data_IF_605232312251
#
_entry.id   IF_605232312251
#
_cell.length_a   1.000
_cell.length_b   1.000
_cell.length_c   1.000
_cell.angle_alpha   90.00
_cell.angle_beta   90.00
_cell.angle_gamma   90.00
#
_symmetry.space_group_name_H-M   'P 1'
#
loop_
_entity.id
_entity.type
_entity.pdbx_description
1 polymer ?
#
# COMPACT_ATOMS: atom_id res chain seq x y z
N UNK A 1 -0.55 21.84 -3.23
CA UNK A 1 -1.50 20.92 -3.64
C UNK A 1 -1.25 19.46 -4.17
N UNK A 2 -1.62 18.50 -3.31
CA UNK A 2 -1.04 16.93 -3.80
C UNK A 2 -2.41 15.79 -3.42
N UNK A 3 -1.92 15.36 -4.45
CA UNK A 3 -3.09 14.00 -4.86
C UNK A 3 -2.24 12.90 -4.28
N UNK A 4 -3.17 11.73 -3.71
CA UNK A 4 -2.55 10.82 -3.09
C UNK A 4 -3.77 9.95 -2.73
N UNK A 5 -3.45 8.31 -2.88
CA UNK A 5 -3.80 7.02 -2.96
C UNK A 5 -5.11 7.47 -1.10
N UNK A 6 -6.20 7.36 -0.87
CA UNK A 6 -6.79 7.47 0.01
C UNK A 6 -6.67 6.70 1.42
N UNK A 7 -6.27 5.50 1.29
CA UNK A 7 -5.74 4.09 2.06
C UNK A 7 -3.98 4.88 2.67
N UNK A 8 -2.89 5.14 1.88
CA UNK A 8 -2.05 5.59 2.12
C UNK A 8 -1.68 6.78 2.87
N UNK A 9 -2.96 7.85 2.53
CA UNK A 9 -3.57 9.30 3.26
C UNK A 9 -3.26 8.74 5.04
N UNK A 10 -4.78 8.04 5.01
CA UNK A 10 -5.02 7.80 6.33
C UNK A 10 -3.89 7.00 6.89
N UNK A 11 -3.16 5.90 6.79
CA UNK A 11 -2.36 5.24 7.51
C UNK A 11 -1.03 5.45 7.35
N UNK A 12 -0.55 6.14 6.35
CA UNK A 12 0.93 6.62 6.78
C UNK A 12 1.31 8.37 6.36
N UNK A 13 0.11 9.18 5.18
CA UNK A 13 1.20 10.05 5.12
C UNK A 13 0.58 11.43 5.55
N UNK A 14 -0.43 11.25 6.16
CA UNK A 14 -1.07 12.57 7.43
C UNK A 14 0.16 12.83 8.41
N UNK A 15 0.52 11.62 9.00
CA UNK A 15 1.32 11.54 10.52
C UNK A 15 2.65 12.42 9.95
N UNK A 16 2.90 11.92 8.65
CA UNK A 16 4.50 12.49 8.12
C UNK A 16 4.11 13.61 7.40
N UNK A 17 3.19 14.34 6.64
CA UNK A 17 2.93 15.61 6.82
C UNK A 17 2.27 16.71 7.90
N UNK A 18 2.18 16.26 8.76
CA UNK A 18 2.28 17.19 9.96
C UNK A 18 3.83 17.35 10.61
N UNK A 19 4.71 16.20 10.58
CA UNK A 19 5.84 15.76 10.76
C UNK A 19 6.25 16.82 10.19
N UNK A 20 6.45 17.09 8.67
CA UNK A 20 7.25 17.77 8.06
C UNK A 20 6.76 18.88 8.09
N UNK A 21 5.94 19.57 8.34
CA UNK A 21 5.21 21.04 8.51
C UNK A 21 6.09 21.42 9.86
N UNK A 22 6.10 20.68 10.90
CA UNK A 22 6.67 21.00 12.25
C UNK A 22 8.07 21.65 11.89
N UNK A 23 8.76 20.15 11.35
CA UNK A 23 10.15 20.16 11.12
C UNK A 23 10.47 21.47 10.10
N UNK A 24 10.01 21.79 9.21
CA UNK A 24 9.94 22.85 8.12
C UNK A 24 8.76 23.91 7.51
N UNK A 25 8.69 24.99 9.11
CA UNK A 25 7.77 25.93 9.06
C UNK A 25 7.55 26.41 7.55
N UNK A 26 6.06 26.57 6.95
CA UNK A 26 6.22 27.62 5.75
C UNK A 26 6.30 26.49 4.31
N UNK A 27 6.20 25.36 5.05
CA UNK A 27 5.93 24.13 3.30
C UNK A 27 4.76 23.36 4.16
N UNK A 28 3.69 24.17 3.91
CA UNK A 28 2.42 23.57 4.24
C UNK A 28 1.79 22.47 2.96
N UNK A 29 1.50 21.58 2.92
CA UNK A 29 0.95 20.42 2.29
C UNK A 29 -0.77 20.34 2.05
N UNK A 30 -1.58 21.05 0.88
CA UNK A 30 -2.69 20.59 1.08
C UNK A 30 -2.96 19.38 0.08
N UNK A 31 -3.27 18.24 1.17
CA UNK A 31 -3.45 17.10 0.72
C UNK A 31 -5.01 16.88 -0.13
N UNK A 32 -4.97 16.31 -0.61
CA UNK A 32 -6.34 15.90 -1.49
C UNK A 32 -6.52 14.14 -1.64
N UNK A 33 -6.83 13.69 -0.89
CA UNK A 33 -7.13 11.79 -0.98
C UNK A 33 -8.24 11.67 -2.06
N UNK A 34 -8.20 10.53 -2.84
CA UNK A 34 -8.67 9.60 -3.79
C UNK A 34 -8.20 8.27 -3.20
N UNK A 35 -9.62 7.85 -3.76
CA UNK A 35 -10.11 6.22 -3.80
C UNK A 35 -9.95 6.21 -4.92
N UNK A 36 -10.27 6.61 -5.80
CA UNK A 36 -10.22 5.97 -7.60
C UNK A 36 -8.73 6.87 -7.90
N UNK A 37 -8.05 6.43 -9.19
CA UNK A 37 -7.12 6.52 -9.72
C UNK A 37 -6.00 6.94 -9.05
N UNK A 38 -5.73 5.76 -8.24
CA UNK A 38 -4.73 6.16 -7.64
C UNK A 38 -2.94 5.76 -8.44
N UNK A 39 -3.23 5.67 -9.82
CA UNK A 39 -2.31 4.89 -10.21
C UNK A 39 -1.81 6.63 -11.40
N UNK A 40 -3.14 7.45 -11.19
CA UNK A 40 -3.39 8.52 -12.39
C UNK A 40 -3.55 9.86 -12.32
N UNK A 41 -2.93 11.06 -12.60
CA UNK A 41 -3.23 12.09 -12.14
C UNK A 41 -2.76 12.86 -13.69
N UNK A 42 -3.06 14.00 -14.24
CA UNK A 42 -3.52 15.01 -15.25
C UNK A 42 -3.10 16.40 -14.77
N UNK A 43 -1.59 16.57 -14.67
CA UNK A 43 -1.19 18.01 -13.95
C UNK A 43 -1.75 19.38 -14.78
N UNK A 44 -2.12 19.00 -15.93
CA UNK A 44 -2.72 20.19 -16.91
C UNK A 44 -3.89 20.66 -16.66
N UNK A 45 -4.69 19.54 -16.54
CA UNK A 45 -6.14 19.76 -16.02
C UNK A 45 -6.86 19.71 -14.56
N UNK A 46 -5.83 19.49 -13.61
CA UNK A 46 -6.14 18.68 -12.24
C UNK A 46 -5.29 20.06 -11.54
N UNK A 47 -5.79 20.15 -10.57
CA UNK A 47 -5.16 21.20 -9.65
C UNK A 47 -3.51 20.86 -8.45
N UNK A 48 -3.35 19.98 -9.27
CA UNK A 48 -2.80 19.40 -7.82
C UNK A 48 -0.78 20.19 -8.64
N UNK A 49 0.31 20.17 -7.87
CA UNK A 49 1.22 20.54 -7.81
C UNK A 49 2.37 19.19 -8.00
N UNK A 50 2.14 18.22 -7.40
CA UNK A 50 2.34 16.76 -6.70
C UNK A 50 1.24 15.69 -6.64
N UNK A 51 1.53 14.31 -6.78
CA UNK A 51 0.94 13.08 -6.99
C UNK A 51 1.84 12.21 -5.63
N UNK A 52 1.10 11.50 -5.38
CA UNK A 52 1.68 10.26 -4.95
C UNK A 52 0.78 8.96 -5.60
N UNK A 53 1.87 8.41 -6.31
CA UNK A 53 0.72 7.60 -7.30
C UNK A 53 1.25 5.79 -6.86
N UNK A 54 0.85 4.99 -6.99
CA UNK A 54 0.87 3.34 -7.42
C UNK A 54 1.07 3.36 -8.40
N UNK A 55 2.58 2.45 -9.36
CA UNK A 55 2.73 2.64 -10.31
C UNK A 55 3.94 1.67 -10.16
N UNK A 56 4.28 0.77 -11.73
CA UNK A 56 5.16 0.15 -12.10
C UNK A 56 6.73 1.07 -12.41
N UNK A 57 6.79 2.48 -12.14
CA UNK A 57 7.65 3.54 -12.54
C UNK A 57 8.00 3.77 -13.91
N UNK A 58 6.95 3.20 -14.38
CA UNK A 58 6.87 4.20 -16.11
C UNK A 58 5.75 5.20 -16.08
N UNK A 59 6.15 6.72 -15.98
CA UNK A 59 5.80 7.88 -15.84
C UNK A 59 6.58 8.62 -17.43
N UNK A 60 5.69 9.53 -17.39
CA UNK A 60 5.72 10.57 -18.81
C UNK A 60 7.22 10.92 -18.33
N UNK A 61 8.18 11.41 -19.91
CA UNK A 61 9.23 11.67 -19.26
C UNK A 61 9.40 13.16 -18.58
N UNK A 62 8.78 14.11 -18.79
CA UNK A 62 8.40 15.35 -18.39
C UNK A 62 8.51 15.66 -17.22
N UNK A 63 8.20 14.29 -16.19
CA UNK A 63 7.92 14.17 -14.60
C UNK A 63 9.39 13.90 -14.08
N UNK A 64 9.02 14.97 -12.53
CA UNK A 64 10.42 14.00 -11.76
C UNK A 64 9.57 13.36 -11.01
N UNK A 65 10.21 12.09 -10.97
CA UNK A 65 10.00 10.51 -10.54
C UNK A 65 10.39 10.27 -9.24
N UNK A 66 10.20 9.98 -7.87
CA UNK A 66 10.73 9.63 -6.85
C UNK A 66 9.79 8.54 -6.62
N UNK A 67 10.79 7.19 -6.47
CA UNK A 67 10.80 5.93 -5.49
C UNK A 67 10.42 6.18 -4.16
N UNK A 68 9.19 6.47 -3.42
CA UNK A 68 8.69 6.61 -1.83
C UNK A 68 9.27 4.85 -0.90
N UNK A 69 8.30 4.13 -1.66
CA UNK A 69 8.66 2.33 -1.03
C UNK A 69 8.11 1.63 -1.96
N UNK A 70 8.36 0.38 -2.21
CA UNK A 70 7.61 -0.85 -2.71
C UNK A 70 6.26 -1.22 -1.62
N UNK A 71 5.32 -1.41 -2.84
CA UNK A 71 3.91 -2.00 -1.99
C UNK A 71 4.50 -3.93 -1.74
N UNK A 72 4.29 -4.28 -0.52
CA UNK A 72 4.07 -5.16 0.02
C UNK A 72 2.64 -6.00 0.75
N UNK A 73 2.13 -6.99 -0.16
CA UNK A 73 0.96 -7.68 0.07
C UNK A 73 1.16 -8.81 0.68
N UNK A 74 0.66 -8.53 1.90
CA UNK A 74 0.28 -9.42 3.12
C UNK A 74 -1.26 -9.97 3.79
N UNK A 75 -1.90 -11.08 3.93
CA UNK A 75 -3.15 -10.94 4.46
C UNK A 75 -3.12 -10.47 5.96
N UNK A 76 -4.04 -9.97 5.94
CA UNK A 76 -4.20 -9.51 7.64
C UNK A 76 -5.74 -9.82 7.65
N UNK A 77 -6.01 -10.04 9.33
CA UNK A 77 -7.49 -10.03 9.80
C UNK A 77 -7.30 -9.69 11.62
N UNK A 78 -8.48 -9.74 12.35
CA UNK A 78 -8.41 -10.01 13.53
C UNK A 78 -7.62 -10.82 14.41
N UNK A 79 -7.16 -10.20 15.69
CA UNK A 79 -6.32 -10.72 16.57
C UNK A 79 -6.60 -12.19 17.16
N UNK A 80 -8.32 -11.86 17.29
CA UNK A 80 -8.95 -13.48 17.37
C UNK A 80 -8.62 -14.61 16.39
N UNK A 81 -8.30 -14.32 15.36
CA UNK A 81 -7.89 -15.80 14.54
C UNK A 81 -7.04 -16.44 14.40
N UNK A 82 -5.78 -16.01 15.53
CA UNK A 82 -4.54 -16.62 16.00
C UNK A 82 -4.62 -17.37 17.07
N UNK A 83 -5.78 -17.43 18.13
CA UNK A 83 -5.71 -18.37 19.27
C UNK A 83 -6.03 -19.52 19.15
N UNK A 84 -6.32 -19.92 17.62
CA UNK A 84 -6.08 -21.31 17.61
C UNK A 84 -4.71 -21.70 16.61
N UNK A 85 -3.91 -21.28 16.90
CA UNK A 85 -2.55 -21.29 16.40
C UNK A 85 -2.01 -20.57 14.74
N UNK A 86 -1.23 -21.09 14.48
CA UNK A 86 -0.76 -20.80 13.14
C UNK A 86 -1.59 -21.35 11.81
N UNK A 87 -1.30 -20.35 10.92
CA UNK A 87 -2.91 -20.69 9.69
C UNK A 87 -1.71 -21.62 8.83
N UNK A 88 -2.61 -22.30 8.56
CA UNK A 88 -2.07 -23.39 7.33
C UNK A 88 -3.16 -22.91 6.14
N UNK A 89 -2.66 -23.58 4.94
CA UNK A 89 -3.73 -23.70 3.27
C UNK A 89 -4.96 -23.81 4.11
N UNK A 90 -4.96 -25.24 4.70
CA UNK A 90 -6.84 -25.89 5.40
C UNK A 90 -7.64 -24.41 5.77
N UNK A 91 -6.78 -23.70 6.99
CA UNK A 91 -8.28 -22.73 7.50
C UNK A 91 -7.91 -21.08 6.35
N UNK A 92 -6.94 -20.91 5.56
CA UNK A 92 -7.02 -19.77 4.52
C UNK A 92 -8.28 -20.04 3.62
N UNK A 93 -7.79 -21.43 2.93
CA UNK A 93 -9.25 -21.74 1.94
C UNK A 93 -10.79 -21.84 2.70
N UNK A 94 -11.05 -22.36 4.34
CA UNK A 94 -11.89 -22.13 4.82
C UNK A 94 -12.55 -20.96 5.54
N UNK A 95 -11.57 -19.66 4.90
CA UNK A 95 -12.34 -18.31 5.55
C UNK A 95 -12.44 -17.47 5.02
N UNK A 96 -13.43 -16.68 5.23
CA UNK A 96 -13.76 -15.44 4.45
C UNK A 96 -13.00 -14.68 3.80
N UNK A 97 -12.78 -14.53 2.40
CA UNK A 97 -12.09 -13.85 1.81
C UNK A 97 -12.54 -12.30 1.59
N UNK A 98 -12.43 -11.46 2.12
CA UNK A 98 -12.43 -10.14 1.81
C UNK A 98 -11.38 -8.82 0.59
N UNK A 99 -12.25 -9.05 -0.62
CA UNK A 99 -11.60 -8.32 -1.58
C UNK A 99 -11.17 -7.02 -1.67
N UNK A 100 -10.33 -6.04 -1.40
CA UNK A 100 -9.30 -4.96 -1.45
C UNK A 100 -10.05 -4.24 -2.59
N UNK A 101 -10.40 -5.00 -3.77
CA UNK A 101 -10.32 -4.63 -5.22
C UNK A 101 -11.09 -5.49 -5.92
N UNK A 102 -12.18 -4.72 -6.74
CA UNK A 102 -12.92 -5.73 -7.36
C UNK A 102 -12.18 -6.80 -8.46
N UNK A 103 -11.57 -5.92 -8.99
CA UNK A 103 -10.68 -7.33 -10.01
C UNK A 103 -9.83 -8.12 -8.58
N UNK A 104 -9.89 -7.92 -7.68
CA UNK A 104 -9.58 -9.30 -6.34
C UNK A 104 -7.93 -9.46 -7.07
N UNK A 105 -7.28 -8.53 -7.43
CA UNK A 105 -5.88 -8.41 -8.25
C UNK A 105 -4.71 -8.87 -6.76
N UNK A 106 -4.89 -8.49 -5.94
CA UNK A 106 -4.00 -8.40 -4.44
C UNK A 106 -3.91 -10.02 -4.06
N UNK A 107 -4.95 -10.73 -3.88
CA UNK A 107 -5.27 -12.33 -3.45
C UNK A 107 -5.14 -12.71 -4.75
N UNK A 108 -4.76 -12.84 -5.80
CA UNK A 108 -3.91 -13.61 -7.05
C UNK A 108 -2.87 -13.04 -6.92
N UNK A 109 -2.39 -12.22 -6.83
CA UNK A 109 -1.11 -12.09 -6.52
C UNK A 109 0.11 -12.70 -5.65
N UNK A 110 -0.92 -12.35 -4.26
CA UNK A 110 -0.19 -13.32 -3.46
C UNK A 110 -0.28 -14.81 -3.41
N UNK A 111 -1.72 -15.23 -3.78
CA UNK A 111 -1.93 -16.61 -3.95
C UNK A 111 -0.83 -17.15 -4.96
N UNK A 112 -0.71 -16.96 -6.05
CA UNK A 112 0.06 -17.34 -7.12
C UNK A 112 1.59 -16.87 -6.59
N UNK A 113 1.76 -16.10 -5.77
CA UNK A 113 3.26 -16.33 -5.30
C UNK A 113 3.71 -17.44 -3.89
N UNK A 114 2.70 -17.86 -3.43
CA UNK A 114 2.89 -18.67 -2.31
C UNK A 114 2.48 -20.29 -2.88
N UNK A 115 2.43 -19.94 -4.22
CA UNK A 115 1.89 -21.35 -4.75
C UNK A 115 0.90 -22.36 -4.41
N UNK A 116 -0.35 -20.99 -4.19
CA UNK A 116 -1.68 -21.52 -3.80
C UNK A 116 -3.13 -21.22 -4.37
N UNK A 117 -2.22 -20.83 -5.34
CA UNK A 117 -4.04 -20.54 -6.72
C UNK A 117 -4.58 -21.58 -6.72
N UNK A 118 -4.38 -22.58 -6.95
CA UNK A 118 -4.87 -23.82 -7.22
C UNK A 118 -5.57 -24.70 -5.72
N UNK A 119 -5.68 -23.92 -4.42
CA UNK A 119 -5.86 -24.48 -3.56
C UNK A 119 -6.79 -23.56 -2.57
N UNK A 120 -6.66 -22.08 -2.96
CA UNK A 120 -7.59 -21.42 -2.40
C UNK A 120 -8.56 -20.52 -3.49
N UNK A 121 -9.80 -20.84 -3.25
CA UNK A 121 -10.85 -19.77 -4.70
C UNK A 121 -11.03 -18.59 -3.65
N UNK A 122 -11.27 -18.33 -4.97
CA UNK A 122 -11.42 -16.28 -5.26
C UNK A 122 -13.04 -16.19 -5.45
N UNK A 123 -13.97 -17.31 -5.32
CA UNK A 123 -15.31 -17.43 -5.42
C UNK A 123 -15.98 -16.97 -4.26
N UNK A 124 -17.14 -15.98 -4.95
CA UNK A 124 -17.70 -15.22 -3.34
C UNK A 124 -16.40 -13.88 -2.61
N UNK A 125 -17.01 -13.95 -1.32
CA UNK A 125 -16.18 -12.95 -0.74
C UNK A 125 -16.81 -11.29 -0.81
N UNK A 126 -16.63 -11.10 0.30
CA UNK A 126 -17.10 -9.30 0.11
C UNK A 126 -16.42 -8.53 -0.63
N UNK A 127 -16.06 -7.74 -1.69
CA UNK A 127 -16.04 -6.76 -2.21
C UNK A 127 -15.92 -5.69 -2.25
N UNK A 128 -14.83 -5.00 -1.64
CA UNK A 128 -14.39 -3.32 -1.54
C UNK A 128 -14.08 -2.71 -2.47
N UNK A 129 -13.61 -0.82 -2.50
CA UNK A 129 -13.45 -0.35 -3.74
C UNK A 129 -12.41 0.11 -3.13
N UNK A 130 -11.47 0.06 -1.88
CA UNK A 130 -10.29 0.32 -0.97
C UNK A 130 -9.52 -0.50 -0.27
N UNK A 131 -8.57 -0.98 -0.07
CA UNK A 131 -7.69 -0.82 1.14
C UNK A 131 -8.02 -1.14 2.25
N UNK A 132 -8.50 0.05 2.68
CA UNK A 132 -8.59 0.49 3.88
C UNK A 132 -10.02 -0.05 4.33
N UNK A 133 -10.80 -0.30 3.31
CA UNK A 133 -12.49 -0.72 3.98
C UNK A 133 -12.02 -2.54 4.26
N UNK A 134 -11.43 -2.75 3.73
CA UNK A 134 -10.88 -4.48 3.30
C UNK A 134 -10.24 -4.68 4.84
N UNK A 135 -9.39 -3.83 5.13
CA UNK A 135 -8.38 -4.08 6.16
C UNK A 135 -9.63 -3.25 7.78
N UNK A 136 -10.61 -2.22 7.59
CA UNK A 136 -11.59 -2.25 9.04
C UNK A 136 -12.21 -3.66 8.43
N UNK A 137 -12.65 -4.00 7.76
CA UNK A 137 -13.77 -5.13 8.00
C UNK A 137 -13.00 -6.56 8.99
N UNK A 138 -11.95 -6.75 8.55
CA UNK A 138 -11.13 -7.58 9.18
C UNK A 138 -11.03 -7.63 10.22
N UNK A 139 -10.64 -6.36 10.65
CA UNK A 139 -10.03 -5.86 11.85
C UNK A 139 -11.40 -6.08 12.97
N UNK A 140 -12.47 -6.21 12.50
CA UNK A 140 -13.99 -6.42 13.16
C UNK A 140 -14.08 -7.93 13.06
N UNK A 141 -13.28 -8.87 12.53
CA UNK A 141 -13.49 -10.71 12.52
C UNK A 141 -14.46 -11.11 11.17
N UNK A 142 -14.83 -9.74 10.20
CA UNK A 142 -15.85 -10.77 9.05
C UNK A 142 -14.88 -11.26 8.32
N UNK A 143 -13.82 -11.30 8.10
CA UNK A 143 -12.72 -12.62 7.29
C UNK A 143 -11.09 -12.12 7.12
N UNK A 144 -10.76 -12.07 6.77
CA UNK A 144 -8.98 -12.18 6.16
C UNK A 144 -8.94 -10.98 5.02
N UNK A 145 -8.59 -9.96 5.09
CA UNK A 145 -8.27 -9.03 3.73
C UNK A 145 -6.88 -9.19 3.38
N UNK A 146 -6.37 -8.23 2.20
CA UNK A 146 -4.84 -8.05 2.06
C UNK A 146 -4.90 -6.70 2.64
N UNK A 147 -3.76 -6.62 3.19
CA UNK A 147 -2.80 -5.13 3.63
C UNK A 147 -1.74 -4.93 2.50
N UNK A 148 -1.37 -3.46 2.69
CA UNK A 148 0.12 -3.28 2.31
C UNK A 148 0.84 -3.45 3.88
N UNK A 149 1.95 -4.19 4.08
CA UNK A 149 2.70 -4.19 5.04
C UNK A 149 2.99 -3.07 5.90
N UNK A 150 3.76 -1.63 5.25
CA UNK A 150 3.94 -0.79 5.40
C UNK A 150 2.46 0.43 6.20
N UNK A 151 1.47 0.20 5.49
CA UNK A 151 0.27 0.55 5.89
C UNK A 151 -0.18 0.03 7.44
N UNK A 152 0.40 -1.58 7.07
CA UNK A 152 -0.59 -2.31 8.40
C UNK A 152 0.32 -2.45 9.63
N UNK A 153 1.39 -1.88 9.72
CA UNK A 153 2.67 -2.29 10.72
C UNK A 153 2.09 -1.56 12.20
N UNK A 154 1.50 -0.09 12.08
CA UNK A 154 1.39 -0.15 13.29
C UNK A 154 0.01 -0.42 14.02
N UNK A 155 -0.81 -0.57 12.87
CA UNK A 155 -1.99 -1.96 13.77
C UNK A 155 -1.74 -3.18 14.37
N UNK A 156 -0.78 -3.67 13.44
CA UNK A 156 -0.02 -5.18 13.56
C UNK A 156 0.74 -5.03 15.54
N UNK A 157 1.73 -3.45 15.22
CA UNK A 157 2.26 -4.04 16.73
C UNK A 157 1.45 -3.03 17.74
N UNK A 158 0.65 -2.86 17.72
CA UNK A 158 -0.88 -2.29 18.78
C UNK A 158 -1.70 -3.03 18.86
N UNK A 159 -1.83 -4.56 18.27
CA UNK A 159 -2.58 -5.48 18.84
C UNK A 159 -4.35 -5.66 17.66
N UNK A 160 -4.15 -4.54 16.56
CA UNK A 160 -5.60 -4.11 16.20
C UNK A 160 -5.41 -5.08 14.98
N UNK A 161 -4.77 -5.22 14.56
CA UNK A 161 -4.71 -6.54 13.58
C UNK A 161 -3.75 -7.75 13.55
N UNK A 162 -3.94 -8.40 13.15
CA UNK A 162 -2.94 -9.49 12.92
C UNK A 162 -2.70 -10.26 11.89
N UNK A 163 -1.53 -11.19 11.59
CA UNK A 163 -0.99 -11.54 10.26
C UNK A 163 -0.92 -13.01 10.55
N UNK A 164 -2.62 -13.67 9.80
CA UNK A 164 -2.76 -14.86 10.02
C UNK A 164 -1.57 -16.07 9.34
N UNK A 165 -1.13 -15.22 8.37
CA UNK A 165 -0.63 -15.45 7.12
C UNK A 165 0.94 -14.64 6.93
N UNK A 166 2.17 -14.82 8.11
CA UNK A 166 3.39 -13.84 7.98
C UNK A 166 4.13 -13.75 6.95
N UNK A 167 3.67 -14.29 5.41
CA UNK A 167 4.40 -13.90 4.48
C UNK A 167 3.75 -12.38 3.47
N UNK A 168 5.06 -11.58 3.43
CA UNK A 168 4.80 -10.61 2.60
C UNK A 168 5.41 -10.74 0.92
N UNK A 169 4.46 -10.50 0.21
CA UNK A 169 5.23 -10.92 -1.40
C UNK A 169 4.88 -9.53 -2.04
N UNK A 170 5.94 -9.30 -3.03
CA UNK A 170 5.96 -7.92 -3.39
C UNK A 170 4.76 -8.11 -4.45
N UNK A 171 4.03 -7.13 -5.00
CA UNK A 171 3.22 -6.75 -5.99
C UNK A 171 3.73 -6.32 -7.33
N UNK A 172 4.80 -5.98 -7.08
CA UNK A 172 5.52 -5.57 -8.56
C UNK A 172 5.01 -4.16 -8.91
N UNK A 173 4.68 -3.56 -7.98
CA UNK A 173 4.64 -1.86 -7.43
C UNK A 173 4.93 -1.14 -6.67
N UNK A 174 5.67 0.05 -6.82
CA UNK A 174 5.93 1.04 -5.68
C UNK A 174 4.58 2.49 -5.76
N UNK A 175 5.10 2.84 -4.66
CA UNK A 175 4.62 4.33 -4.28
C UNK A 175 5.68 5.26 -4.67
N UNK A 176 5.52 6.30 -5.61
CA UNK A 176 5.95 7.19 -5.87
C UNK A 176 5.61 8.60 -5.96
N UNK A 177 6.12 9.68 -5.55
CA UNK A 177 5.83 11.35 -5.31
C UNK A 177 6.26 11.46 -6.82
N UNK A 178 5.45 11.95 -7.38
CA UNK A 178 5.37 12.83 -8.76
C UNK A 178 5.09 14.22 -9.14
N UNK A 179 6.07 14.65 -9.77
CA UNK A 179 5.51 16.05 -10.45
C UNK A 179 6.01 16.57 -11.59
N UNK A 180 5.03 17.27 -12.04
CA UNK A 180 5.91 18.60 -13.64
C UNK A 180 7.44 18.84 -13.37
N UNK A 181 8.32 18.48 -14.09
CA UNK A 181 9.94 19.54 -14.16
C UNK A 181 9.76 20.35 -14.33
N UNK A 182 8.53 21.23 -14.72
CA UNK A 182 8.43 22.68 -15.10
C UNK A 182 8.14 23.50 -14.31
N UNK A 183 7.66 22.52 -12.75
CA UNK A 183 6.72 23.23 -12.03
C UNK A 183 7.42 23.66 -11.07
N UNK A 184 6.93 25.24 -10.71
CA UNK A 184 7.75 25.95 -9.96
C UNK A 184 7.89 25.06 -8.46
N UNK A 185 8.90 25.17 -7.44
CA UNK A 185 9.22 24.88 -6.20
C UNK A 185 9.83 23.56 -6.44
N UNK A 186 10.26 22.60 -7.13
CA UNK A 186 10.91 21.57 -7.29
C UNK A 186 11.48 21.41 -6.32
N UNK A 187 12.61 22.19 -6.20
CA UNK A 187 13.36 21.79 -4.64
C UNK A 187 12.36 21.93 -3.57
N UNK A 188 11.49 22.19 -3.15
CA UNK A 188 10.57 21.66 -2.05
C UNK A 188 9.81 20.67 -2.35
N UNK A 189 9.47 19.88 -2.95
CA UNK A 189 8.87 18.80 -3.50
C UNK A 189 10.24 17.72 -3.16
N UNK A 190 11.56 17.84 -4.06
CA UNK A 190 12.91 17.33 -3.15
C UNK A 190 13.16 17.25 -2.06
N UNK A 191 13.13 17.88 -0.93
CA UNK A 191 13.34 18.37 0.07
C UNK A 191 11.93 17.51 0.82
N UNK A 192 10.68 17.21 -0.08
CA UNK A 192 9.53 16.73 0.85
C UNK A 192 9.69 14.89 0.40
N UNK A 193 10.49 14.91 -1.07
CA UNK A 193 10.42 13.45 -1.15
C UNK A 193 11.91 13.11 -0.27
N UNK A 194 12.65 13.61 -0.33
CA UNK A 194 13.64 12.97 0.71
C UNK A 194 13.10 12.77 1.87
N UNK A 195 12.30 13.86 2.75
CA UNK A 195 11.74 12.98 4.25
C UNK A 195 10.91 12.54 3.99
N UNK A 196 10.08 12.00 3.22
CA UNK A 196 9.19 10.76 2.90
C UNK A 196 9.85 9.61 3.04
N UNK A 197 11.10 10.10 1.94
CA UNK A 197 12.10 7.91 1.86
C UNK A 197 12.78 8.02 2.95
N UNK A 198 12.87 8.93 3.64
CA UNK A 198 13.48 9.14 5.25
C UNK A 198 12.41 8.45 6.27
N UNK A 199 11.38 8.66 6.56
CA UNK A 199 10.72 8.43 7.01
C UNK A 199 9.84 6.71 6.45
N UNK A 200 9.85 6.86 5.67
CA UNK A 200 9.72 4.81 5.06
C UNK A 200 11.00 4.23 5.71
N UNK A 201 12.12 4.48 5.14
CA UNK A 201 12.76 4.06 5.80
C UNK A 201 13.11 3.63 6.93
N UNK A 202 12.60 4.27 8.02
CA UNK A 202 12.62 4.91 9.80
C UNK A 202 11.43 3.79 10.09
N UNK A 203 10.33 3.37 9.32
CA UNK A 203 9.58 2.03 10.02
C UNK A 203 9.94 0.86 9.94
N UNK A 204 9.33 0.13 11.53
CA UNK A 204 9.63 -0.85 12.08
C UNK A 204 8.47 -1.75 11.54
N UNK A 205 8.92 -2.50 10.42
CA UNK A 205 7.82 -3.27 9.68
C UNK A 205 7.98 -4.41 10.78
N UNK A 206 6.67 -5.39 10.99
CA UNK A 206 6.62 -6.97 11.35
C UNK A 206 7.46 -7.89 10.74
N UNK A 207 7.66 -8.81 11.94
CA UNK A 207 8.81 -10.11 10.90
C UNK A 207 7.74 -10.79 10.37
N UNK A 208 7.66 -10.77 9.45
CA UNK A 208 7.42 -11.76 8.07
C UNK A 208 8.40 -12.02 7.04
N UNK A 209 8.21 -13.44 6.73
CA UNK A 209 8.71 -13.57 5.36
C UNK A 209 8.54 -12.68 4.21
N UNK A 210 9.26 -12.04 3.50
CA UNK A 210 9.59 -11.24 2.58
C UNK A 210 9.92 -12.04 1.01
N UNK A 211 8.81 -12.00 -0.27
CA UNK A 211 8.94 -13.45 -1.28
C UNK A 211 9.00 -11.87 -1.83
N UNK A 212 10.39 -11.50 -2.36
CA UNK A 212 9.97 -10.89 -3.96
C UNK A 212 9.94 -11.56 -5.10
N UNK A 213 9.15 -10.66 -6.14
CA UNK A 213 8.79 -10.69 -7.64
C UNK A 213 10.20 -11.69 -7.81
N UNK A 214 10.26 -12.65 -8.72
CA UNK A 214 11.39 -13.64 -9.49
C UNK A 214 11.88 -12.47 -10.37
N UNK A 215 13.12 -11.68 -10.57
CA UNK A 215 13.67 -11.38 -11.79
C UNK A 215 12.84 -12.23 -13.07
N UNK A 216 11.82 -11.59 -13.67
CA UNK A 216 11.48 -12.05 -14.83
C UNK A 216 12.96 -12.49 -15.47
N UNK A 217 13.55 -13.58 -16.35
CA UNK A 217 13.87 -14.00 -17.46
C UNK A 217 14.02 -12.75 -18.60
N UNK A 218 14.63 -11.46 -18.32
CA UNK A 218 14.91 -11.02 -18.98
C UNK A 218 15.81 -11.65 -20.17
N UNK A 219 15.46 -12.77 -20.82
CA UNK A 219 16.35 -13.59 -21.94
C UNK A 219 15.85 -13.89 -22.92
N UNK A 220 15.10 -13.41 -23.76
CA UNK A 220 15.65 -13.62 -25.35
C UNK A 220 14.87 -12.71 -26.16
#
# INVERSE_FOLDING_TARGET
RMKAPSTLTMRWLLARLSRFRHLQPGNEVQLTSAWMDVDHVDFNHEPFDCAVLLGDGHFPPDWEVSCLFSEWLVPVGAPELLKDGPWDVSKLAACELLHPTPDKRDWRTWLARMDLAEQVSLKGGQVFDTLELGMIAAARGYGVSMGDLLMVAEDVAQGRLSLPWPAAVASGLDYYLVWPRTRPGGERLRRLSDFLQGEARAMQLPDVEMLRANAANSGE
#
